data_IF_152499374410
#
_entry.id   IF_152499374410
#
_cell.length_a   1.000
_cell.length_b   1.000
_cell.length_c   1.000
_cell.angle_alpha   90.00
_cell.angle_beta   90.00
_cell.angle_gamma   90.00
#
_symmetry.space_group_name_H-M   'P 1'
#
loop_
_entity.id
_entity.type
_entity.pdbx_description
1 polymer ?
#
# COMPACT_ATOMS: atom_id res chain seq x y z
N UNK A 1 22.44 -7.26 -3.21
CA UNK A 1 21.13 -6.47 -3.27
C UNK A 1 21.31 -5.69 -2.43
N UNK A 2 21.04 -4.33 -2.50
CA UNK A 2 20.74 -3.24 -1.11
C UNK A 2 19.26 -2.92 -1.31
N UNK A 3 18.83 -3.82 -0.64
CA UNK A 3 16.98 -3.56 -0.41
C UNK A 3 17.06 -2.81 0.58
N UNK A 4 15.53 -1.59 0.27
CA UNK A 4 15.03 -1.28 1.47
C UNK A 4 13.99 -1.62 1.73
N UNK A 5 14.16 -2.16 3.34
CA UNK A 5 13.33 -2.84 4.09
C UNK A 5 12.87 -1.89 4.94
N UNK A 6 11.52 -1.76 5.86
CA UNK A 6 11.31 -0.70 6.54
C UNK A 6 9.85 -1.64 7.31
N UNK A 7 9.31 -0.78 8.22
CA UNK A 7 7.85 -0.97 8.61
C UNK A 7 6.76 -0.09 8.72
N UNK A 8 5.58 -0.29 9.25
CA UNK A 8 4.71 0.73 8.98
C UNK A 8 5.02 0.90 10.69
N UNK A 9 4.67 2.23 10.70
CA UNK A 9 4.72 3.03 12.01
C UNK A 9 3.26 3.91 12.37
N UNK A 10 2.11 3.22 13.73
CA UNK A 10 1.16 3.95 14.24
C UNK A 10 1.88 5.32 14.97
N UNK A 11 2.83 5.75 15.39
CA UNK A 11 3.19 6.48 16.22
C UNK A 11 4.41 8.10 15.03
N UNK A 12 4.98 8.24 16.16
CA UNK A 12 6.47 9.17 15.32
C UNK A 12 6.89 8.05 14.45
N UNK A 13 7.16 8.55 12.93
CA UNK A 13 8.06 7.60 11.86
C UNK A 13 9.42 7.98 11.94
N UNK A 14 9.84 8.88 12.46
CA UNK A 14 11.13 8.94 12.32
C UNK A 14 11.66 7.97 13.93
N UNK A 15 10.85 8.39 14.89
CA UNK A 15 11.41 7.28 16.19
C UNK A 15 11.37 6.25 16.28
N UNK A 16 10.28 5.92 15.60
CA UNK A 16 10.58 4.60 15.15
C UNK A 16 11.48 3.99 13.90
N UNK A 17 11.62 4.19 13.17
CA UNK A 17 13.00 4.23 11.99
C UNK A 17 14.31 3.99 12.78
N UNK A 18 14.70 5.34 14.23
CA UNK A 18 15.85 4.85 14.66
C UNK A 18 15.29 3.99 15.68
N UNK A 19 14.37 3.68 16.31
CA UNK A 19 14.30 2.05 17.34
C UNK A 19 14.56 1.04 16.59
N UNK A 20 14.20 1.06 15.23
CA UNK A 20 14.30 -0.49 14.31
C UNK A 20 15.24 -0.20 13.39
N UNK A 21 15.95 0.87 13.23
CA UNK A 21 17.60 1.06 12.27
C UNK A 21 16.89 0.70 10.98
N UNK A 22 15.62 1.49 10.53
CA UNK A 22 14.74 1.27 8.99
C UNK A 22 15.62 2.54 8.42
N UNK A 23 16.12 2.62 7.26
CA UNK A 23 16.10 3.38 6.12
C UNK A 23 14.77 3.73 5.43
N UNK A 24 13.54 3.20 5.53
CA UNK A 24 12.38 3.99 5.01
C UNK A 24 11.25 3.31 6.32
N UNK A 25 9.98 4.20 6.45
CA UNK A 25 8.93 3.98 7.36
C UNK A 25 7.79 3.89 6.83
N UNK A 26 6.68 3.37 6.81
CA UNK A 26 5.27 4.35 6.85
C UNK A 26 4.68 4.81 7.47
N UNK A 27 3.63 5.27 7.48
CA UNK A 27 2.79 5.75 8.57
C UNK A 27 1.08 6.86 7.98
N UNK A 28 0.47 6.61 8.69
CA UNK A 28 -0.90 7.36 8.56
C UNK A 28 -0.53 9.02 8.49
N UNK A 29 -0.92 10.15 8.03
CA UNK A 29 -1.36 11.35 8.01
C UNK A 29 -3.14 11.48 8.95
N UNK A 30 -3.13 11.32 9.73
CA UNK A 30 -3.78 11.22 10.88
C UNK A 30 -5.07 10.11 11.44
N UNK A 31 -5.94 9.91 11.63
CA UNK A 31 -6.38 8.92 12.17
C UNK A 31 -7.04 8.13 10.95
N UNK A 32 -6.85 6.73 10.71
CA UNK A 32 -6.97 5.76 9.43
C UNK A 32 -8.46 5.74 9.50
N UNK A 33 -9.35 5.69 10.59
CA UNK A 33 -10.31 5.77 10.51
C UNK A 33 -11.48 6.62 10.48
N UNK A 34 -11.02 7.74 10.07
CA UNK A 34 -11.67 8.70 10.48
C UNK A 34 -11.96 10.02 9.00
N UNK A 35 -13.06 10.17 8.88
CA UNK A 35 -13.04 10.84 7.52
C UNK A 35 -12.60 12.62 7.12
N UNK A 36 -12.09 13.06 8.62
CA UNK A 36 -12.10 14.31 8.69
C UNK A 36 -10.50 14.24 9.66
N UNK A 37 -10.02 15.56 9.56
CA UNK A 37 -9.09 15.78 10.89
C UNK A 37 -7.34 15.11 10.12
N UNK A 38 -7.28 14.71 8.93
CA UNK A 38 -5.97 14.53 8.26
C UNK A 38 -5.24 15.41 8.14
N UNK A 39 -3.99 15.30 9.16
CA UNK A 39 -2.78 16.45 9.15
C UNK A 39 -1.78 15.60 9.69
N UNK A 40 -0.50 16.58 9.64
CA UNK A 40 0.74 15.94 9.75
C UNK A 40 1.08 16.15 11.21
N UNK A 41 1.40 15.34 12.11
CA UNK A 41 1.54 15.83 13.19
C UNK A 41 2.98 15.59 13.67
N UNK A 42 3.62 16.74 13.65
CA UNK A 42 4.89 17.29 13.73
C UNK A 42 4.85 18.61 14.09
N UNK A 43 5.67 19.31 15.18
CA UNK A 43 5.99 20.48 15.73
C UNK A 43 6.05 21.51 14.78
N UNK A 44 6.87 20.98 13.44
CA UNK A 44 7.22 22.01 12.59
C UNK A 44 6.42 21.35 10.89
N UNK A 45 5.32 21.14 11.11
CA UNK A 45 4.27 20.53 10.22
C UNK A 45 5.16 19.64 9.20
N UNK A 46 4.30 19.84 7.68
CA UNK A 46 4.77 19.28 7.19
C UNK A 46 6.33 18.88 6.61
N UNK A 47 6.88 20.77 6.72
CA UNK A 47 8.25 20.96 6.30
C UNK A 47 9.04 20.27 7.10
N UNK A 48 8.89 20.76 8.15
CA UNK A 48 9.83 20.09 9.54
C UNK A 48 9.73 18.53 9.52
N UNK A 49 8.63 17.73 9.50
CA UNK A 49 8.79 16.70 9.24
C UNK A 49 9.62 15.62 7.92
N UNK A 50 9.45 16.93 6.51
CA UNK A 50 10.31 16.51 5.44
C UNK A 50 12.22 16.51 5.63
N UNK A 51 12.08 18.05 6.41
CA UNK A 51 13.71 18.32 7.02
C UNK A 51 14.05 17.20 7.66
N UNK A 52 13.40 16.45 8.77
CA UNK A 52 14.20 15.69 10.24
C UNK A 52 14.05 14.14 9.37
N UNK A 53 13.46 14.05 7.66
CA UNK A 53 13.36 12.97 7.69
C UNK A 53 14.39 12.73 6.59
N UNK A 54 14.63 13.69 6.06
CA UNK A 54 16.06 13.81 5.00
C UNK A 54 17.39 13.92 6.51
N UNK A 55 17.38 14.94 7.23
CA UNK A 55 18.56 14.97 7.84
C UNK A 55 18.87 13.31 8.61
N UNK A 56 17.60 12.67 8.94
CA UNK A 56 17.91 11.43 9.26
C UNK A 56 18.39 10.01 7.66
N UNK A 57 18.17 10.54 6.85
CA UNK A 57 18.09 9.37 5.68
C UNK A 57 17.16 8.73 5.47
N UNK A 58 15.76 9.18 6.41
CA UNK A 58 14.44 8.25 5.63
C UNK A 58 13.49 8.58 4.91
N UNK A 59 13.66 7.41 4.08
CA UNK A 59 12.46 8.01 3.25
C UNK A 59 10.70 7.15 3.73
N UNK A 60 9.73 8.45 3.72
CA UNK A 60 8.28 8.39 3.92
C UNK A 60 7.68 7.69 2.96
N UNK A 61 7.06 6.89 3.30
CA UNK A 61 5.52 6.45 2.47
C UNK A 61 4.25 6.59 3.81
N UNK A 62 3.20 7.15 2.73
CA UNK A 62 2.09 7.46 3.16
C UNK A 62 1.51 6.33 2.84
N UNK A 63 0.54 5.51 4.00
CA UNK A 63 -0.73 4.67 3.64
C UNK A 63 -2.41 5.67 3.75
N UNK A 64 -2.90 5.65 2.75
CA UNK A 64 -4.21 6.54 2.67
C UNK A 64 -5.23 5.70 3.81
N UNK A 65 -5.99 6.75 4.53
CA UNK A 65 -7.13 6.05 5.45
C UNK A 65 -7.79 4.86 4.81
N UNK A 66 -7.98 3.94 5.81
CA UNK A 66 -8.90 2.42 5.50
C UNK A 66 -10.50 2.98 4.52
N UNK A 67 -11.59 4.31 5.11
CA UNK A 67 -12.32 4.69 4.82
C UNK A 67 -12.08 4.76 3.78
N UNK A 68 -11.49 5.30 2.90
CA UNK A 68 -11.37 5.56 1.23
C UNK A 68 -11.79 4.23 0.78
N UNK A 69 -12.67 4.80 -0.83
CA UNK A 69 -13.39 4.03 -1.20
C UNK A 69 -13.95 4.89 -3.00
N UNK A 70 -12.52 4.57 -3.47
CA UNK A 70 -12.78 5.41 -5.10
C UNK A 70 -13.42 4.82 -5.90
N UNK A 71 -13.57 3.42 -5.78
CA UNK A 71 -14.31 2.70 -6.30
C UNK A 71 -15.93 2.76 -6.53
N UNK A 72 -16.35 2.83 -5.18
CA UNK A 72 -18.00 2.87 -4.87
C UNK A 72 -18.83 3.65 -5.97
N UNK A 73 -19.86 3.11 -6.09
CA UNK A 73 -20.92 3.74 -6.76
C UNK A 73 -21.86 4.26 -6.31
N UNK A 74 -21.38 4.26 -4.27
CA UNK A 74 -21.98 5.50 -3.41
C UNK A 74 -21.37 6.87 -3.41
N UNK A 75 -22.30 7.81 -4.12
CA UNK A 75 -21.85 9.01 -4.17
C UNK A 75 -21.29 9.64 -2.51
N UNK A 76 -22.02 9.16 -1.59
CA UNK A 76 -22.06 9.60 0.03
C UNK A 76 -20.66 9.16 0.48
N UNK A 77 -20.62 8.28 -0.19
CA UNK A 77 -18.71 7.46 0.13
C UNK A 77 -17.67 7.74 -0.44
N UNK A 78 -18.04 7.68 -2.15
CA UNK A 78 -17.09 8.09 -3.14
C UNK A 78 -16.81 9.18 -3.50
N UNK A 79 -17.49 10.18 -2.98
CA UNK A 79 -17.10 12.06 -3.05
C UNK A 79 -15.81 11.99 -1.77
N UNK A 80 -16.28 12.49 -1.01
CA UNK A 80 -15.13 12.35 0.56
C UNK A 80 -14.04 11.38 -0.10
N UNK A 81 -14.04 10.34 -0.15
CA UNK A 81 -13.29 9.44 -0.42
C UNK A 81 -12.18 10.13 -1.61
N UNK A 82 -12.39 10.52 -2.46
CA UNK A 82 -11.11 11.73 -3.50
C UNK A 82 -10.94 12.78 -2.82
N UNK A 83 -12.14 13.45 -2.23
CA UNK A 83 -11.19 14.55 -1.44
C UNK A 83 -9.95 14.37 -0.63
N UNK A 84 -10.60 13.34 0.59
CA UNK A 84 -9.26 12.30 1.41
C UNK A 84 -8.20 12.18 0.35
N UNK A 85 -8.79 11.48 -0.26
CA UNK A 85 -6.94 11.01 -1.23
C UNK A 85 -6.45 12.24 -1.96
N UNK A 86 -6.89 13.24 -2.14
CA UNK A 86 -6.87 14.44 -2.92
C UNK A 86 -5.84 14.96 -1.67
N UNK A 87 -6.59 15.10 -0.36
CA UNK A 87 -5.61 15.53 0.61
C UNK A 87 -4.05 14.78 1.37
N UNK A 88 -4.45 13.75 1.19
CA UNK A 88 -3.51 12.72 1.34
C UNK A 88 -2.34 13.22 0.72
N UNK A 89 -2.41 13.52 -0.99
CA UNK A 89 -1.52 13.67 -1.85
C UNK A 89 -0.52 14.78 -1.35
N UNK A 90 -1.46 15.70 -1.30
CA UNK A 90 -1.25 17.03 -0.90
C UNK A 90 -0.46 17.28 0.58
N UNK A 91 -0.74 16.44 1.64
CA UNK A 91 0.26 16.41 2.62
C UNK A 91 1.10 15.56 2.44
N UNK A 92 1.48 14.23 1.60
CA UNK A 92 2.63 13.47 1.15
C UNK A 92 3.58 14.06 0.60
N UNK A 93 3.00 15.25 -0.09
CA UNK A 93 4.05 16.17 -0.70
C UNK A 93 4.56 16.99 -0.18
N UNK A 94 3.73 17.06 1.01
CA UNK A 94 4.47 18.40 2.17
C UNK A 94 5.90 17.32 2.77
N UNK A 95 5.71 16.75 3.06
CA UNK A 95 6.33 15.43 4.06
C UNK A 95 7.43 14.76 3.04
N UNK A 96 7.32 15.02 1.72
CA UNK A 96 8.32 14.48 0.69
C UNK A 96 8.28 13.08 0.81
N UNK A 97 7.15 12.67 0.74
CA UNK A 97 6.71 11.09 0.85
C UNK A 97 7.28 10.17 -0.61
N UNK A 98 7.77 9.12 -0.63
CA UNK A 98 8.03 8.84 -2.29
C UNK A 98 6.95 7.99 -2.35
N UNK A 99 5.36 8.03 -1.99
CA UNK A 99 4.55 7.68 -2.90
C UNK A 99 3.16 7.31 -1.64
N UNK A 100 1.53 7.30 -1.94
CA UNK A 100 0.57 7.32 -1.04
C UNK A 100 0.32 5.50 -1.46
N UNK A 101 0.39 4.99 -0.88
CA UNK A 101 -0.91 3.65 -0.78
C UNK A 101 -2.34 3.63 -0.24
N UNK A 102 -2.80 2.89 -1.29
CA UNK A 102 -4.67 3.22 -1.29
C UNK A 102 -4.91 1.75 -1.68
N UNK A 103 -5.43 0.88 -0.93
CA UNK A 103 -6.92 0.05 -1.15
C UNK A 103 -7.14 0.47 -2.64
N UNK A 104 -7.31 -1.08 -3.52
CA UNK A 104 -8.15 -1.20 -4.75
C UNK A 104 -9.45 -0.33 -4.65
N UNK A 105 -10.56 -0.51 -3.22
CA UNK A 105 -11.46 -0.43 -3.29
C UNK A 105 -12.43 -1.43 -3.99
N UNK A 106 -13.72 -1.31 -3.77
CA UNK A 106 -15.03 -1.95 -3.87
C UNK A 106 -15.92 -1.59 -4.42
N UNK A 107 -16.94 -2.56 -5.64
CA UNK A 107 -18.28 -1.42 -5.63
C UNK A 107 -19.08 -2.71 -4.57
N UNK A 108 -20.46 -1.97 -4.83
CA UNK A 108 -21.39 -2.37 -4.13
C UNK A 108 -22.14 -4.16 -4.62
N UNK A 109 -22.61 -5.06 -3.87
CA UNK A 109 -23.43 -6.29 -4.44
C UNK A 109 -24.08 -5.87 -5.55
N UNK A 110 -23.89 -6.40 -6.74
CA UNK A 110 -24.75 -6.03 -7.70
C UNK A 110 -24.79 -5.16 -8.58
N UNK A 111 -23.62 -4.03 -8.46
CA UNK A 111 -23.12 -3.10 -9.08
C UNK A 111 -22.31 -3.57 -10.10
N UNK A 112 -22.68 -3.30 -11.29
CA UNK A 112 -21.25 -3.54 -12.65
C UNK A 112 -19.62 -2.66 -12.37
N UNK A 113 -19.23 -3.66 -12.12
CA UNK A 113 -17.34 -3.29 -11.86
C UNK A 113 -16.64 -2.30 -12.66
N UNK A 114 -17.30 -2.49 -14.14
CA UNK A 114 -16.90 -1.48 -15.02
C UNK A 114 -17.16 0.05 -14.48
N UNK A 115 -18.55 0.01 -13.44
CA UNK A 115 -18.35 1.40 -13.02
C UNK A 115 -17.43 1.94 -11.73
N UNK A 116 -16.68 0.86 -11.24
CA UNK A 116 -15.39 1.08 -10.18
C UNK A 116 -14.29 1.06 -10.97
N UNK A 117 -13.98 0.81 -11.77
CA UNK A 117 -12.93 1.28 -12.74
C UNK A 117 -12.76 2.73 -13.50
N UNK A 118 -13.97 2.99 -14.06
CA UNK A 118 -14.15 4.18 -14.80
C UNK A 118 -14.50 5.37 -13.30
N UNK A 119 -14.56 4.92 -12.23
CA UNK A 119 -14.61 5.88 -10.91
C UNK A 119 -13.22 6.30 -10.45
N UNK A 120 -12.32 4.72 -10.45
CA UNK A 120 -10.75 5.18 -10.13
C UNK A 120 -10.36 5.65 -11.97
N UNK A 121 -10.20 5.66 -13.02
CA UNK A 121 -10.18 6.61 -14.40
C UNK A 121 -10.12 8.14 -13.80
N UNK A 122 -11.68 8.32 -13.31
CA UNK A 122 -12.12 9.63 -12.54
C UNK A 122 -11.51 10.36 -12.01
N UNK A 123 -11.23 9.30 -10.84
CA UNK A 123 -10.31 10.15 -10.00
C UNK A 123 -8.76 10.61 -10.19
N UNK A 124 -7.87 9.38 -10.82
CA UNK A 124 -6.99 9.89 -11.28
C UNK A 124 -6.75 11.28 -12.14
N UNK A 125 -8.22 11.36 -13.34
CA UNK A 125 -7.70 12.57 -13.55
C UNK A 125 -8.18 13.63 -13.08
N UNK A 126 -8.48 13.86 -12.27
CA UNK A 126 -8.87 14.99 -11.20
C UNK A 126 -7.63 15.20 -9.67
N UNK A 127 -7.04 14.31 -9.99
CA UNK A 127 -5.92 14.50 -8.70
C UNK A 127 -4.71 15.69 -9.40
N UNK A 128 -3.78 16.24 -8.86
CA UNK A 128 -2.78 16.58 -8.98
C UNK A 128 -1.84 15.68 -8.48
N UNK A 129 -1.35 14.63 -9.09
CA UNK A 129 -0.57 13.23 -8.32
C UNK A 129 1.34 14.19 -8.48
N UNK A 130 1.37 15.30 -7.33
CA UNK A 130 3.10 15.60 -7.50
C UNK A 130 3.85 14.67 -6.82
N UNK A 131 3.22 13.14 -5.83
CA UNK A 131 3.79 11.86 -5.56
C UNK A 131 2.73 10.73 -5.68
N UNK A 132 3.46 10.13 -6.42
CA UNK A 132 2.91 8.81 -7.02
C UNK A 132 1.68 7.90 -5.68
N UNK A 133 0.77 7.68 -6.14
CA UNK A 133 0.18 6.75 -5.90
C UNK A 133 0.02 5.49 -6.19
N UNK A 134 -0.24 4.45 -5.10
CA UNK A 134 0.13 2.96 -5.35
C UNK A 134 -0.88 2.31 -4.95
N UNK A 135 -1.88 1.95 -6.13
CA UNK A 135 -2.66 0.68 -5.59
C UNK A 135 -2.53 -0.15 -5.16
N UNK A 136 -2.90 -0.83 -4.27
CA UNK A 136 -2.76 -2.10 -3.19
C UNK A 136 -3.96 -2.78 -3.44
N UNK A 137 -3.10 -4.47 -3.91
CA UNK A 137 -3.97 -5.89 -4.12
C UNK A 137 -5.44 -5.34 -2.52
N UNK A 138 -5.94 -6.44 -2.50
CA UNK A 138 -6.85 -6.54 -1.09
C UNK A 138 -7.37 -7.78 -0.66
N UNK A 139 -7.62 -8.50 0.21
CA UNK A 139 -7.36 -9.69 0.63
C UNK A 139 -8.73 -9.93 0.13
N UNK A 140 -10.09 -9.77 0.82
CA UNK A 140 -11.41 -9.89 0.18
C UNK A 140 -12.29 -9.23 -0.38
N UNK A 141 -13.51 -9.19 -0.51
CA UNK A 141 -14.96 -9.02 -1.29
C UNK A 141 -14.50 -8.99 -2.48
N UNK A 142 -15.76 -9.83 -3.02
CA UNK A 142 -16.21 -10.23 -4.13
C UNK A 142 -16.44 -9.36 -5.52
N UNK A 143 -16.23 -7.91 -4.99
CA UNK A 143 -16.55 -7.14 -6.08
C UNK A 143 -15.63 -6.03 -5.47
N UNK A 144 -13.98 -6.52 -4.90
CA UNK A 144 -13.22 -5.71 -4.83
C UNK A 144 -12.44 -5.37 -6.36
N UNK A 145 -11.53 -4.46 -6.55
CA UNK A 145 -11.12 -3.71 -8.17
C UNK A 145 -9.92 -4.14 -7.98
N UNK A 146 -8.70 -4.73 -6.78
CA UNK A 146 -7.92 -5.31 -7.21
C UNK A 146 -7.34 -6.03 -6.14
N UNK A 147 -8.37 -7.33 -5.71
CA UNK A 147 -8.37 -8.85 -5.18
C UNK A 147 -7.85 -9.71 -6.51
N UNK A 148 -8.27 -9.89 -7.43
CA UNK A 148 -7.83 -10.83 -8.35
C UNK A 148 -6.98 -10.36 -9.71
N UNK A 149 -6.41 -11.19 -10.41
CA UNK A 149 -5.63 -10.57 -11.69
C UNK A 149 -6.33 -10.52 -12.59
N UNK A 150 -7.35 -10.81 -12.96
CA UNK A 150 -8.40 -10.21 -13.67
C UNK A 150 -8.98 -8.70 -13.47
N UNK A 151 -9.30 -9.01 -12.69
CA UNK A 151 -9.87 -7.12 -12.09
C UNK A 151 -8.63 -6.38 -11.45
N UNK A 152 -7.42 -6.93 -11.65
CA UNK A 152 -6.08 -6.00 -11.36
C UNK A 152 -6.09 -5.29 -13.15
N UNK A 153 -6.01 -6.14 -14.44
CA UNK A 153 -5.78 -6.27 -15.63
C UNK A 153 -7.23 -5.40 -15.88
N UNK A 154 -8.61 -5.17 -15.48
CA UNK A 154 -9.61 -4.16 -15.82
C UNK A 154 -9.06 -3.39 -15.69
N UNK A 155 -8.76 -2.85 -13.95
CA UNK A 155 -8.08 -1.70 -13.12
C UNK A 155 -7.42 -0.81 -14.12
N UNK A 156 -6.07 -1.47 -14.46
CA UNK A 156 -5.28 -1.03 -14.91
C UNK A 156 -5.53 -0.53 -16.99
N UNK A 157 -6.36 -1.22 -17.20
CA UNK A 157 -6.87 -1.16 -18.14
C UNK A 157 -7.48 0.34 -18.51
N UNK A 158 -8.55 0.43 -17.51
CA UNK A 158 -9.36 1.43 -17.27
C UNK A 158 -8.39 2.85 -17.22
N UNK A 159 -7.38 2.63 -16.46
CA UNK A 159 -6.93 4.12 -16.21
C UNK A 159 -5.73 4.18 -16.78
N UNK A 160 -5.19 3.79 -17.49
CA UNK A 160 -4.25 4.28 -19.00
C UNK A 160 -4.47 4.84 -19.23
N UNK A 161 -5.49 5.25 -19.66
CA UNK A 161 -5.54 6.95 -20.54
C UNK A 161 -6.16 8.04 -19.41
N UNK A 162 -6.42 7.90 -18.20
CA UNK A 162 -5.95 9.13 -17.53
C UNK A 162 -4.90 9.51 -17.62
N UNK A 163 -5.26 11.23 -17.27
CA UNK A 163 -4.02 11.80 -17.11
C UNK A 163 -3.33 11.98 -15.90
N UNK A 164 -2.05 11.94 -15.68
CA UNK A 164 -1.20 11.71 -14.55
C UNK A 164 -1.18 9.80 -14.46
N UNK A 165 -1.62 9.27 -15.24
CA UNK A 165 -1.38 7.69 -15.03
C UNK A 165 0.21 7.12 -14.72
N UNK A 166 0.89 7.92 -15.70
CA UNK A 166 2.74 7.68 -15.26
C UNK A 166 3.05 7.67 -13.54
N UNK A 167 2.04 8.67 -12.82
CA UNK A 167 1.87 8.58 -11.46
C UNK A 167 1.39 7.82 -10.83
N UNK A 168 0.78 6.56 -11.52
CA UNK A 168 0.13 5.83 -10.40
C UNK A 168 0.73 4.20 -10.85
N UNK A 169 1.19 3.49 -9.35
CA UNK A 169 1.92 2.23 -9.18
C UNK A 169 1.21 1.65 -8.84
N UNK A 170 1.91 0.40 -8.25
CA UNK A 170 1.17 -0.94 -7.57
C UNK A 170 2.14 -0.82 -6.87
N UNK A 171 1.17 -1.35 -5.18
CA UNK A 171 1.89 -1.98 -4.21
C UNK A 171 1.27 -3.49 -3.83
N UNK A 172 2.14 -4.46 -3.62
CA UNK A 172 2.04 -5.86 -3.56
C UNK A 172 1.94 -6.25 -2.37
N UNK A 173 0.97 -6.67 -1.80
CA UNK A 173 0.65 -7.37 -0.25
C UNK A 173 0.48 -8.48 -0.64
N UNK A 174 1.46 -9.00 0.18
CA UNK A 174 1.41 -10.54 0.13
C UNK A 174 0.32 -11.63 0.86
N UNK A 175 0.22 -11.28 2.25
CA UNK A 175 -1.09 -11.55 2.72
C UNK A 175 -2.32 -11.38 1.93
N UNK A 176 -2.52 -10.14 1.71
CA UNK A 176 -3.66 -9.96 0.57
C UNK A 176 -3.99 -10.67 -0.61
N UNK A 177 -2.80 -11.20 -1.06
CA UNK A 177 -2.45 -11.78 -2.42
C UNK A 177 -2.82 -13.37 -1.82
N UNK A 178 -2.04 -13.91 -0.86
CA UNK A 178 -2.51 -15.27 -0.54
C UNK A 178 -3.83 -15.44 0.36
N UNK A 179 -4.28 -13.97 0.74
CA UNK A 179 -5.91 -14.46 1.23
C UNK A 179 -7.07 -14.26 0.37
N UNK A 180 -6.75 -13.54 -0.97
CA UNK A 180 -7.63 -13.18 -2.25
C UNK A 180 -7.46 -14.68 -2.82
N UNK A 181 -6.50 -15.36 -2.87
CA UNK A 181 -6.58 -16.59 -3.55
C UNK A 181 -5.63 -16.81 -4.61
N UNK A 182 -4.81 -15.58 -4.67
CA UNK A 182 -3.53 -15.92 -5.82
C UNK A 182 -2.90 -17.17 -5.81
N UNK A 183 -2.55 -17.31 -7.20
CA UNK A 183 -1.03 -18.15 -7.23
C UNK A 183 0.15 -17.89 -6.88
N UNK A 184 0.74 -17.95 -5.81
CA UNK A 184 2.07 -17.63 -5.74
C UNK A 184 2.99 -17.47 -6.88
N UNK A 185 3.03 -18.76 -7.73
CA UNK A 185 4.16 -19.06 -8.50
C UNK A 185 3.60 -18.21 -9.95
N UNK A 186 5.28 -17.41 -10.17
CA UNK A 186 5.45 -16.10 -11.57
C UNK A 186 4.09 -15.34 -10.78
N UNK A 187 3.97 -14.93 -9.01
CA UNK A 187 2.77 -13.67 -9.58
C UNK A 187 3.87 -12.46 -9.48
N UNK A 188 4.95 -12.52 -9.17
CA UNK A 188 5.34 -10.96 -9.52
C UNK A 188 5.51 -11.03 -10.95
N UNK A 189 5.83 -11.33 -11.97
CA UNK A 189 6.13 -11.80 -13.13
C UNK A 189 4.27 -10.86 -13.86
N UNK A 190 3.86 -12.16 -13.58
CA UNK A 190 2.29 -11.97 -13.85
C UNK A 190 1.55 -10.62 -13.67
N UNK A 191 1.89 -9.87 -12.51
CA UNK A 191 1.58 -8.56 -11.96
C UNK A 191 2.49 -7.80 -12.82
N UNK A 192 3.46 -7.42 -12.89
CA UNK A 192 4.44 -7.05 -13.83
C UNK A 192 4.23 -6.73 -15.15
N UNK A 193 3.70 -7.72 -15.80
CA UNK A 193 2.87 -8.40 -16.97
C UNK A 193 1.35 -7.00 -17.27
N UNK A 194 1.17 -7.17 -16.21
CA UNK A 194 -0.20 -6.49 -16.13
C UNK A 194 -0.18 -4.85 -15.79
N UNK A 195 0.92 -4.43 -14.83
CA UNK A 195 0.70 -3.25 -14.07
C UNK A 195 2.25 -2.04 -14.81
N UNK A 196 3.15 -3.03 -15.55
CA UNK A 196 4.31 -2.60 -16.12
C UNK A 196 5.59 -2.44 -14.58
N UNK A 197 4.45 -2.24 -13.48
CA UNK A 197 5.92 -2.26 -12.38
C UNK A 197 5.22 -2.43 -10.98
N UNK A 198 6.20 -3.19 -9.89
CA UNK A 198 5.65 -3.13 -8.60
C UNK A 198 6.15 -1.95 -8.19
N UNK A 199 5.94 -0.76 -7.68
CA UNK A 199 7.09 0.01 -7.18
C UNK A 199 7.49 -0.25 -5.18
N UNK A 200 6.13 -1.02 -4.37
CA UNK A 200 6.56 -1.38 -3.56
C UNK A 200 5.69 -2.62 -3.02
N UNK A 201 6.24 -3.18 -1.84
CA UNK A 201 5.82 -4.60 -1.18
C UNK A 201 5.46 -4.37 0.04
N UNK A 202 4.44 -4.75 0.22
CA UNK A 202 3.96 -5.05 1.72
C UNK A 202 4.10 -6.70 2.35
N UNK A 203 5.00 -6.48 2.85
CA UNK A 203 5.65 -7.88 3.23
C UNK A 203 5.47 -8.38 4.24
N UNK A 204 4.14 -9.06 4.25
CA UNK A 204 3.16 -9.64 5.06
C UNK A 204 2.47 -10.92 5.49
N UNK A 205 2.97 -12.05 6.61
CA UNK A 205 2.33 -12.89 5.98
C UNK A 205 0.70 -13.15 7.01
N UNK A 206 -0.15 -14.41 6.86
CA UNK A 206 -1.25 -14.56 7.07
C UNK A 206 -1.66 -15.30 7.93
N UNK A 207 -2.35 -14.84 9.32
CA UNK A 207 -3.11 -15.91 10.03
C UNK A 207 -4.33 -16.88 9.44
N UNK A 208 -4.42 -16.66 8.52
CA UNK A 208 -5.47 -17.50 7.29
C UNK A 208 -5.29 -18.34 6.44
N UNK A 209 -5.62 -18.80 6.18
CA UNK A 209 -5.17 -20.00 4.64
C UNK A 209 -5.65 -19.08 3.83
N UNK A 210 -5.17 -19.94 2.77
CA UNK A 210 -4.97 -18.96 1.55
C UNK A 210 -6.61 -19.12 0.67
N UNK A 211 -7.21 -18.27 0.32
CA UNK A 211 -8.47 -17.68 -0.42
C UNK A 211 -9.48 -17.36 0.58
N UNK A 212 -9.12 -16.98 2.07
CA UNK A 212 -9.71 -16.87 3.27
C UNK A 212 -10.52 -15.57 3.09
N UNK A 213 -10.18 -14.85 1.97
CA UNK A 213 -10.33 -13.17 2.51
C UNK A 213 -10.13 -12.14 3.41
N UNK A 214 -9.70 -13.04 4.35
CA UNK A 214 -9.11 -12.20 5.51
C UNK A 214 -7.88 -11.80 5.76
N UNK A 215 -8.11 -10.20 5.77
CA UNK A 215 -7.07 -9.75 6.09
C UNK A 215 -6.90 -9.55 7.52
N UNK A 216 -5.65 -10.39 7.65
CA UNK A 216 -4.94 -10.59 8.98
C UNK A 216 -3.42 -11.08 9.12
N UNK A 217 -2.87 -9.68 9.03
CA UNK A 217 -1.23 -10.21 9.37
C UNK A 217 -0.97 -10.85 10.07
N UNK A 218 0.28 -11.41 9.98
CA UNK A 218 0.91 -12.50 11.18
C UNK A 218 2.55 -12.12 11.15
N UNK A 219 2.95 -12.51 12.02
CA UNK A 219 4.47 -12.08 11.71
C UNK A 219 5.50 -13.24 10.43
N UNK A 220 6.41 -12.67 10.04
CA UNK A 220 6.87 -13.41 9.04
C UNK A 220 7.35 -14.77 9.53
N UNK A 221 7.18 -16.06 8.86
CA UNK A 221 7.25 -17.17 9.35
C UNK A 221 6.80 -18.00 10.06
N UNK A 222 5.48 -17.09 10.91
CA UNK A 222 4.99 -17.82 11.92
C UNK A 222 3.24 -17.89 11.41
N UNK A 223 3.18 -17.15 10.22
CA UNK A 223 1.47 -18.07 9.49
C UNK A 223 1.52 -18.89 8.71
N UNK A 224 0.52 -18.67 7.49
CA UNK A 224 0.28 -19.55 6.85
C UNK A 224 0.69 -19.37 5.11
N UNK A 225 1.48 -18.35 5.31
CA UNK A 225 1.64 -17.99 3.93
C UNK A 225 3.23 -19.00 3.86
N UNK A 226 3.53 -19.70 2.73
CA UNK A 226 4.88 -19.98 2.46
C UNK A 226 5.94 -19.08 2.04
N UNK A 227 7.04 -19.31 3.49
CA UNK A 227 8.18 -18.66 3.51
C UNK A 227 8.55 -18.16 1.88
N UNK A 228 9.08 -19.37 1.64
CA UNK A 228 9.98 -19.17 -0.19
C UNK A 228 9.44 -18.64 -1.13
N UNK A 229 7.73 -18.01 -0.84
CA UNK A 229 7.14 -17.17 -1.60
C UNK A 229 7.61 -15.54 -1.09
N UNK A 230 7.67 -15.83 -0.23
CA UNK A 230 7.87 -14.55 0.85
C UNK A 230 9.17 -13.63 0.29
N UNK A 231 10.04 -14.20 0.42
CA UNK A 231 11.57 -14.55 -0.01
C UNK A 231 11.53 -14.22 -1.55
N UNK A 232 10.91 -14.93 -2.30
CA UNK A 232 10.60 -14.92 -4.02
C UNK A 232 10.24 -13.35 -4.56
N UNK A 233 9.60 -13.03 -3.92
CA UNK A 233 8.58 -11.88 -3.89
C UNK A 233 9.39 -10.21 -3.68
N UNK A 234 10.35 -10.57 -2.77
CA UNK A 234 11.28 -9.46 -2.29
C UNK A 234 12.52 -9.73 -3.11
N UNK A 235 13.07 -10.52 -3.84
CA UNK A 235 14.14 -10.75 -5.12
C UNK A 235 13.51 -10.51 -6.47
N UNK A 236 12.23 -10.58 -6.73
CA UNK A 236 11.61 -10.38 -8.23
C UNK A 236 11.09 -9.36 -8.18
N UNK A 237 10.51 -8.57 -7.09
CA UNK A 237 10.06 -7.17 -6.86
C UNK A 237 11.12 -6.02 -7.12
N UNK A 238 12.16 -6.38 -6.15
CA UNK A 238 13.27 -5.76 -6.21
C UNK A 238 13.40 -4.31 -6.08
N UNK A 239 12.14 -4.05 -4.99
CA UNK A 239 11.64 -2.82 -4.89
C UNK A 239 11.63 -2.33 -3.05
N UNK A 240 11.45 -1.16 -2.35
CA UNK A 240 10.65 -0.84 -1.46
C UNK A 240 10.07 -1.61 -0.96
N UNK A 241 10.26 -2.51 0.32
CA UNK A 241 9.43 -3.01 0.77
C UNK A 241 9.26 -2.97 2.49
N UNK A 242 8.13 -3.26 2.60
CA UNK A 242 7.16 -2.22 3.99
C UNK A 242 6.84 -3.52 4.75
N UNK A 243 6.77 -3.91 6.11
CA UNK A 243 6.23 -4.93 6.87
C UNK A 243 5.10 -3.91 7.83
N UNK A 244 4.01 -4.48 7.82
CA UNK A 244 2.91 -4.31 8.25
C UNK A 244 2.06 -5.35 9.27
N UNK A 245 2.71 -5.81 9.70
CA UNK A 245 3.01 -7.31 10.67
C UNK A 245 2.80 -6.77 11.97
N UNK A 246 2.34 -7.83 13.07
CA UNK A 246 2.00 -7.38 14.37
C UNK A 246 3.43 -7.25 15.11
N UNK A 247 3.86 -5.97 15.67
CA UNK A 247 4.93 -5.74 16.83
C UNK A 247 5.00 -4.36 16.91
N UNK A 248 6.64 -4.64 17.30
CA UNK A 248 7.11 -3.15 17.88
C UNK A 248 8.47 -2.73 16.89
N UNK A 249 9.05 -1.51 16.68
CA UNK A 249 10.12 -1.66 15.84
C UNK A 249 11.33 -2.60 16.41
N UNK A 250 11.27 -3.07 17.50
CA UNK A 250 12.23 -4.23 17.74
C UNK A 250 11.80 -5.55 17.41
N UNK A 251 10.25 -5.62 17.11
CA UNK A 251 10.28 -7.07 16.59
C UNK A 251 10.15 -6.81 14.56
N UNK A 252 9.93 -5.81 14.38
CA UNK A 252 10.11 -5.18 12.73
C UNK A 252 11.64 -5.88 12.36
N UNK A 253 12.11 -4.94 13.05
CA UNK A 253 14.03 -5.41 12.94
C UNK A 253 14.68 -6.76 12.96
N UNK A 254 13.91 -7.83 14.10
CA UNK A 254 14.15 -9.11 14.05
C UNK A 254 13.75 -9.52 12.85
N UNK A 255 12.16 -9.39 12.10
CA UNK A 255 11.62 -10.07 10.78
C UNK A 255 12.69 -9.54 9.92
N UNK A 256 12.95 -8.33 9.98
CA UNK A 256 14.28 -7.74 8.62
C UNK A 256 15.35 -8.64 8.57
N UNK A 257 15.74 -8.92 9.82
CA UNK A 257 17.41 -9.65 9.99
C UNK A 257 16.47 -10.95 9.54
N UNK A 258 15.85 -11.85 10.02
CA UNK A 258 15.16 -13.07 9.29
C UNK A 258 15.08 -13.29 7.99
N UNK A 259 14.85 -11.95 7.23
CA UNK A 259 14.32 -12.17 6.07
C UNK A 259 15.65 -12.05 5.36
N UNK A 260 16.65 -11.21 5.64
CA UNK A 260 17.86 -10.95 5.03
C UNK A 260 18.97 -11.75 5.27
N UNK A 261 18.59 -13.00 6.33
CA UNK A 261 19.02 -14.95 6.31
C UNK A 261 18.83 -15.93 4.86
N UNK A 262 17.36 -15.38 4.40
CA UNK A 262 16.76 -16.14 3.23
C UNK A 262 17.14 -15.52 2.41
N UNK A 263 17.47 -14.72 2.27
CA UNK A 263 17.95 -13.59 0.74
C UNK A 263 19.24 -13.58 0.26
#
# INVERSE_FOLDING_TARGET
MTFDVGAHSDGSPLEYAAAGGFGIVQTFLGDPQAWKGHAVDHPGGGAGLKADAEAAGVGLYIHAPYVINVATTNNRIRIPSRQILARQVKLATEVGARGVIVHGGHVGAGDDPAVGFDNWRKAIDGLDLTVPILIENTAGGANAMARHLDRIAQLWDAISGAEGFENVGFCLDTCHAHAGGLDPSGLVDTIKGITGRIDLVHLNDSRDAAGSGADRHEVLGLGQVDPEFLVEVVREANTATILETPGDAASHAAQVEWLRELL
#
